data_IF_149344345061
#
_entry.id   IF_149344345061
#
_cell.length_a   1.000
_cell.length_b   1.000
_cell.length_c   1.000
_cell.angle_alpha   90.00
_cell.angle_beta   90.00
_cell.angle_gamma   90.00
#
_symmetry.space_group_name_H-M   'P 1'
#
loop_
_entity.id
_entity.type
_entity.pdbx_description
1 polymer ?
#
# COMPACT_ATOMS: atom_id res chain seq x y z
N UNK A 1 -17.56 16.51 12.53
CA UNK A 1 -16.50 16.48 13.85
C UNK A 1 -17.01 16.37 15.03
N UNK A 2 -18.39 16.69 15.02
CA UNK A 2 -18.72 16.31 16.59
C UNK A 2 -19.16 14.57 16.74
N UNK A 3 -19.39 13.35 16.07
CA UNK A 3 -19.05 12.47 15.90
C UNK A 3 -17.78 11.77 15.98
N UNK A 4 -16.74 12.38 15.33
CA UNK A 4 -15.63 11.63 15.78
C UNK A 4 -14.78 11.68 17.02
N UNK A 5 -15.32 13.17 17.55
CA UNK A 5 -14.69 13.47 19.07
C UNK A 5 -15.30 12.30 20.36
N UNK A 6 -16.52 12.17 19.74
CA UNK A 6 -17.69 11.09 20.40
C UNK A 6 -17.05 9.80 20.53
N UNK A 7 -16.28 9.18 19.49
CA UNK A 7 -15.88 8.23 18.55
C UNK A 7 -14.60 8.26 19.55
N UNK A 8 -13.57 8.52 19.64
CA UNK A 8 -12.52 8.79 19.94
C UNK A 8 -12.71 8.99 21.77
N UNK A 9 -13.50 9.38 22.61
CA UNK A 9 -13.89 9.56 23.69
C UNK A 9 -14.40 8.72 24.27
N UNK A 10 -14.92 7.60 23.32
CA UNK A 10 -16.07 6.42 23.67
C UNK A 10 -14.87 4.86 23.15
N UNK A 11 -13.40 5.63 22.74
CA UNK A 11 -12.53 4.01 23.02
C UNK A 11 -12.62 3.92 21.24
N UNK A 12 -13.24 4.36 20.39
CA UNK A 12 -13.22 3.71 19.65
C UNK A 12 -11.71 3.85 18.79
N UNK A 13 -11.53 3.01 17.71
CA UNK A 13 -10.01 2.26 16.83
C UNK A 13 -10.02 3.71 15.78
N UNK A 14 -8.62 3.25 15.18
CA UNK A 14 -8.37 3.70 13.45
C UNK A 14 -8.45 2.47 12.70
N UNK A 15 -10.17 2.88 12.13
CA UNK A 15 -10.36 2.19 11.03
C UNK A 15 -10.40 2.58 9.21
N UNK A 16 -10.32 2.08 8.89
CA UNK A 16 -10.10 2.91 7.19
C UNK A 16 -11.51 3.77 6.93
N UNK A 17 -12.70 3.30 7.63
CA UNK A 17 -14.08 3.72 7.32
C UNK A 17 -13.73 5.15 8.27
N UNK A 18 -13.27 5.13 9.71
CA UNK A 18 -12.42 6.60 10.05
C UNK A 18 -12.06 7.55 9.85
N UNK A 19 -10.73 6.90 9.54
CA UNK A 19 -10.02 7.76 8.12
C UNK A 19 -10.62 8.76 7.21
N UNK A 20 -11.78 7.67 6.47
CA UNK A 20 -11.98 8.13 5.22
C UNK A 20 -13.31 9.48 5.77
N UNK A 21 -13.83 8.90 6.84
CA UNK A 21 -14.61 9.90 7.90
C UNK A 21 -14.07 11.56 8.15
N UNK A 22 -12.64 11.12 8.23
CA UNK A 22 -11.90 12.16 8.90
C UNK A 22 -11.59 13.05 8.04
N UNK A 23 -10.82 12.33 6.63
CA UNK A 23 -10.50 13.30 5.29
C UNK A 23 -11.61 13.64 4.81
N UNK A 24 -12.96 13.17 4.73
CA UNK A 24 -13.83 13.67 3.96
C UNK A 24 -14.61 15.40 5.11
N UNK A 25 -14.67 15.16 6.12
CA UNK A 25 -15.33 16.01 6.82
C UNK A 25 -14.01 17.65 7.00
N UNK A 26 -12.71 17.23 7.01
CA UNK A 26 -11.86 17.90 6.96
C UNK A 26 -11.39 18.59 5.59
N UNK A 27 -11.67 17.86 4.41
CA UNK A 27 -11.98 18.46 3.34
C UNK A 27 -12.97 19.46 3.34
N UNK A 28 -14.07 19.15 4.01
CA UNK A 28 -15.65 19.54 3.57
C UNK A 28 -15.27 21.02 4.93
N UNK A 29 -14.55 21.04 5.68
CA UNK A 29 -14.29 22.45 6.56
C UNK A 29 -12.80 22.96 6.11
N UNK A 30 -12.11 22.53 5.58
CA UNK A 30 -11.34 23.55 4.73
C UNK A 30 -11.76 24.06 3.79
N UNK A 31 -12.43 23.73 2.82
CA UNK A 31 -13.68 24.49 1.95
C UNK A 31 -14.73 25.22 2.14
N UNK A 32 -15.03 25.65 3.50
CA UNK A 32 -15.32 25.97 4.38
C UNK A 32 -17.31 25.64 4.01
N UNK A 33 -17.80 24.99 2.97
CA UNK A 33 -19.03 24.38 2.41
C UNK A 33 -19.19 23.34 1.77
N UNK A 34 -20.03 22.63 1.74
CA UNK A 34 -19.91 21.42 1.29
C UNK A 34 -19.79 21.30 -0.51
N UNK A 35 -20.34 22.35 -0.57
CA UNK A 35 -20.34 22.57 -2.13
C UNK A 35 -19.52 23.40 -2.59
N UNK A 36 -18.46 24.04 -2.12
CA UNK A 36 -17.13 24.53 -2.32
C UNK A 36 -15.89 22.77 -2.44
N UNK A 37 -16.21 22.27 -1.59
CA UNK A 37 -15.72 20.63 -1.70
C UNK A 37 -15.83 19.97 -3.01
N UNK A 38 -17.19 19.95 -3.31
CA UNK A 38 -17.48 19.10 -4.43
C UNK A 38 -17.18 20.39 -5.66
N UNK A 39 -17.13 21.37 -5.82
CA UNK A 39 -16.93 22.52 -6.73
C UNK A 39 -15.26 21.80 -7.11
N UNK A 40 -14.05 21.56 -5.64
CA UNK A 40 -12.94 21.31 -5.88
C UNK A 40 -12.99 20.06 -6.08
N UNK A 41 -13.09 19.23 -6.13
CA UNK A 41 -13.20 17.73 -6.22
C UNK A 41 -13.66 17.69 -8.09
N UNK A 42 -14.53 18.37 -8.32
CA UNK A 42 -15.09 18.13 -10.08
C UNK A 42 -13.96 19.33 -10.72
N UNK A 43 -12.67 20.23 -10.34
CA UNK A 43 -11.81 19.99 -10.67
C UNK A 43 -10.75 19.54 -10.58
N UNK A 44 -10.43 18.98 -9.47
CA UNK A 44 -8.96 17.97 -9.08
C UNK A 44 -9.05 16.59 -9.93
N UNK A 45 -10.59 15.94 -10.54
CA UNK A 45 -10.67 15.10 -10.53
C UNK A 45 -10.46 14.89 -12.28
N UNK A 46 -10.20 15.95 -12.79
CA UNK A 46 -10.00 15.86 -14.70
C UNK A 46 -8.30 15.84 -14.61
N UNK A 47 -7.58 16.48 -13.45
CA UNK A 47 -6.07 15.78 -13.40
C UNK A 47 -5.54 14.52 -12.99
N UNK A 48 -6.59 13.73 -12.60
CA UNK A 48 -6.57 12.40 -11.53
C UNK A 48 -7.07 11.72 -12.46
N UNK A 49 -7.90 12.05 -13.75
CA UNK A 49 -9.06 10.84 -14.50
C UNK A 49 -8.12 9.67 -14.47
N UNK A 50 -7.44 9.48 -15.27
CA UNK A 50 -6.73 8.33 -15.20
C UNK A 50 -6.45 7.94 -14.34
N UNK A 51 -6.04 8.30 -13.37
CA UNK A 51 -6.02 7.28 -11.90
C UNK A 51 -7.02 6.48 -11.19
N UNK A 52 -8.37 7.32 -11.17
CA UNK A 52 -9.62 7.21 -11.24
C UNK A 52 -10.16 5.84 -11.68
N UNK A 53 -9.32 5.86 -13.26
CA UNK A 53 -10.46 4.50 -13.97
C UNK A 53 -9.74 3.53 -13.25
N UNK A 54 -8.41 3.95 -13.02
CA UNK A 54 -7.63 2.35 -12.70
C UNK A 54 -7.78 1.77 -11.39
N UNK A 55 -8.23 2.30 -10.67
CA UNK A 55 -8.73 2.08 -8.91
C UNK A 55 -9.58 0.73 -9.03
N UNK A 56 -10.83 0.95 -10.04
CA UNK A 56 -11.93 -0.33 -10.47
C UNK A 56 -10.89 -1.71 -10.89
N UNK A 57 -9.72 -1.61 -11.56
CA UNK A 57 -8.99 -2.72 -12.46
C UNK A 57 -8.09 -3.34 -11.36
N UNK A 58 -7.84 -2.28 -10.25
CA UNK A 58 -6.76 -3.32 -9.40
C UNK A 58 -7.50 -3.51 -8.27
N UNK A 59 -8.82 -3.05 -8.13
CA UNK A 59 -9.72 -4.42 -7.36
C UNK A 59 -10.33 -5.16 -8.22
N UNK A 60 -10.20 -5.41 -8.98
CA UNK A 60 -10.83 -6.58 -9.89
C UNK A 60 -9.17 -7.59 -10.08
N UNK A 61 -8.74 -7.03 -10.05
CA UNK A 61 -7.23 -7.92 -10.18
C UNK A 61 -6.55 -8.48 -8.40
N UNK A 62 -7.51 -7.17 -7.26
CA UNK A 62 -7.31 -8.11 -6.20
C UNK A 62 -7.86 -9.11 -6.00
N UNK A 63 -9.28 -9.07 -6.40
CA UNK A 63 -10.50 -10.23 -6.65
C UNK A 63 -9.89 -11.64 -7.26
N UNK A 64 -8.97 -11.29 -7.85
CA UNK A 64 -8.79 -12.62 -8.52
C UNK A 64 -7.27 -13.17 -7.90
N UNK A 65 -6.22 -12.13 -7.44
CA UNK A 65 -5.25 -12.50 -6.37
C UNK A 65 -5.61 -13.24 -4.84
N UNK A 66 -6.93 -12.92 -4.47
CA UNK A 66 -7.23 -13.45 -3.53
C UNK A 66 -8.60 -14.45 -3.46
N UNK A 67 -8.58 -14.50 -5.02
CA UNK A 67 -9.35 -15.85 -5.16
C UNK A 67 -8.89 -17.24 -5.02
N UNK A 68 -9.42 -17.50 -4.29
CA UNK A 68 -9.23 -19.58 -4.29
C UNK A 68 -8.69 -20.16 -5.36
N UNK A 69 -8.37 -21.25 -5.66
CA UNK A 69 -8.38 -22.60 -6.28
C UNK A 69 -8.66 -23.17 -5.57
N UNK A 70 -9.28 -24.37 -6.16
CA UNK A 70 -9.96 -25.51 -6.18
C UNK A 70 -9.37 -26.08 -4.93
N UNK A 71 -7.84 -25.97 -4.61
CA UNK A 71 -7.57 -26.43 -3.25
C UNK A 71 -7.29 -25.73 -1.94
N UNK A 72 -8.25 -24.63 -2.43
CA UNK A 72 -8.36 -23.21 -1.25
C UNK A 72 -7.03 -22.85 -0.82
N UNK A 73 -5.82 -22.29 -1.80
CA UNK A 73 -5.21 -21.73 -1.74
C UNK A 73 -5.61 -20.52 -2.99
N UNK A 74 -4.98 -19.21 -2.26
CA UNK A 74 -4.98 -18.05 -3.22
C UNK A 74 -3.66 -17.68 -3.79
N UNK A 75 -3.83 -16.96 -5.02
CA UNK A 75 -2.23 -16.67 -5.53
C UNK A 75 -1.39 -15.66 -4.12
N UNK A 76 -2.41 -14.30 -3.89
CA UNK A 76 -1.64 -14.10 -2.93
C UNK A 76 -0.91 -14.48 -1.70
N UNK A 77 -1.45 -15.32 -1.23
CA UNK A 77 -1.07 -16.74 0.10
C UNK A 77 0.37 -17.16 -0.23
N UNK A 78 0.08 -18.03 -1.75
CA UNK A 78 1.32 -18.64 -2.19
C UNK A 78 2.82 -18.00 -2.66
N UNK A 79 2.47 -16.88 -3.18
CA UNK A 79 3.48 -15.50 -3.49
C UNK A 79 3.85 -14.84 -1.70
N UNK A 80 2.78 -14.58 -0.80
CA UNK A 80 3.52 -14.35 0.46
C UNK A 80 3.91 -15.36 1.46
N UNK A 81 3.88 -16.58 1.31
CA UNK A 81 4.36 -17.88 1.68
C UNK A 81 5.47 -18.64 1.18
N UNK A 82 5.88 -17.71 -0.08
CA UNK A 82 6.91 -18.71 -0.86
C UNK A 82 8.62 -18.55 -0.19
N UNK A 83 8.51 -16.87 0.11
CA UNK A 83 9.86 -16.55 0.76
C UNK A 83 9.90 -16.72 2.35
N UNK A 84 8.80 -16.58 3.03
CA UNK A 84 8.20 -16.56 4.32
C UNK A 84 8.12 -18.28 4.93
N UNK A 85 7.74 -18.80 4.32
CA UNK A 85 7.77 -20.48 4.89
C UNK A 85 9.38 -21.09 5.44
N UNK A 86 10.37 -20.47 4.59
CA UNK A 86 11.91 -20.92 5.07
C UNK A 86 12.18 -19.98 6.16
N UNK A 87 11.71 -18.77 6.66
CA UNK A 87 12.39 -18.03 7.34
C UNK A 87 12.21 -17.90 8.82
N UNK A 88 13.34 -17.28 9.35
CA UNK A 88 13.17 -17.84 10.74
C UNK A 88 13.15 -15.84 11.42
N UNK A 89 12.57 -15.75 12.92
CA UNK A 89 12.39 -14.90 13.62
C UNK A 89 13.52 -13.60 12.69
N UNK A 90 14.55 -13.95 12.71
CA UNK A 90 15.76 -12.83 12.36
C UNK A 90 15.50 -12.35 10.70
N UNK A 91 15.25 -13.67 9.92
CA UNK A 91 15.18 -13.41 8.36
C UNK A 91 13.56 -12.83 7.80
N UNK A 92 12.53 -13.23 8.83
CA UNK A 92 11.17 -12.97 8.91
C UNK A 92 10.95 -11.61 7.79
N UNK A 93 11.36 -10.62 8.80
CA UNK A 93 10.80 -8.85 8.31
C UNK A 93 11.57 -8.67 6.85
N UNK A 94 12.98 -9.29 6.40
CA UNK A 94 13.39 -9.21 5.46
C UNK A 94 12.82 -9.73 4.46
N UNK A 95 12.18 -11.05 4.51
CA UNK A 95 11.52 -12.57 3.55
C UNK A 95 10.32 -11.35 3.19
N UNK A 96 9.82 -10.78 4.36
CA UNK A 96 7.78 -10.26 3.94
C UNK A 96 8.52 -8.71 3.30
N UNK A 97 9.39 -8.31 3.91
CA UNK A 97 9.67 -6.92 2.40
C UNK A 97 9.79 -7.26 0.85
N UNK A 98 10.87 -8.62 0.72
CA UNK A 98 10.80 -8.50 -0.25
C UNK A 98 9.62 -9.54 -1.48
N UNK A 99 8.58 -10.35 -0.37
CA UNK A 99 7.61 -10.67 -0.79
C UNK A 99 6.97 -9.68 -0.95
N UNK A 100 6.51 -8.92 -0.10
CA UNK A 100 5.94 -7.47 -0.58
C UNK A 100 5.96 -6.75 -1.48
N UNK A 101 7.26 -6.68 -1.82
CA UNK A 101 7.77 -5.85 -3.04
C UNK A 101 7.01 -6.83 -4.75
N UNK A 102 7.33 -8.13 -4.43
CA UNK A 102 6.91 -8.88 -5.51
C UNK A 102 5.38 -8.74 -5.53
N UNK A 103 4.20 -8.69 -4.17
CA UNK A 103 3.40 -9.23 -4.81
C UNK A 103 2.28 -7.52 -5.21
N UNK A 104 2.91 -6.39 -4.88
CA UNK A 104 2.93 -4.93 -5.08
C UNK A 104 3.02 -5.15 -6.61
N UNK A 105 3.57 -5.75 -7.26
CA UNK A 105 3.87 -5.69 -8.85
C UNK A 105 2.35 -6.32 -9.33
N UNK A 106 1.53 -6.74 -8.87
CA UNK A 106 0.33 -7.21 -9.48
C UNK A 106 -0.66 -6.71 -8.94
N UNK A 107 -0.75 -5.97 -7.48
CA UNK A 107 -1.59 -5.97 -6.67
C UNK A 107 -1.16 -4.16 -6.01
N UNK A 108 -0.74 -3.19 -7.20
CA UNK A 108 -0.30 -1.54 -6.62
C UNK A 108 -1.24 -0.82 -6.15
N UNK A 109 -1.31 -1.42 -4.72
CA UNK A 109 -2.20 -0.61 -3.74
C UNK A 109 -2.25 -0.73 -2.64
N UNK A 110 -1.47 0.06 -2.36
CA UNK A 110 -1.33 -0.25 -0.37
C UNK A 110 -2.47 -0.89 0.40
N UNK A 111 -3.26 -0.27 0.43
CA UNK A 111 -4.52 -0.61 0.83
C UNK A 111 -5.07 -2.18 0.98
N UNK A 112 -5.10 -2.21 -0.83
CA UNK A 112 -5.31 -3.68 -1.03
C UNK A 112 -4.10 -4.96 -1.24
N UNK A 113 -3.35 -4.50 -1.10
CA UNK A 113 -2.05 -5.36 -0.54
C UNK A 113 -2.21 -5.94 0.94
N UNK A 114 -2.66 -4.69 1.75
CA UNK A 114 -2.37 -4.89 3.37
C UNK A 114 -3.80 -5.88 3.50
N UNK A 115 -5.14 -5.40 2.68
CA UNK A 115 -6.44 -5.93 3.37
C UNK A 115 -5.87 -7.81 2.84
N UNK A 116 -5.04 -8.07 2.13
CA UNK A 116 -4.48 -9.39 1.83
C UNK A 116 -3.53 -9.73 2.19
N UNK A 117 -2.47 -9.28 2.36
CA UNK A 117 -1.34 -9.94 3.03
C UNK A 117 -0.85 -9.75 4.33
N UNK A 118 -1.52 -8.50 4.69
CA UNK A 118 -1.19 -8.60 6.47
C UNK A 118 -2.09 -9.87 7.16
N UNK A 119 -3.64 -10.13 7.27
CA UNK A 119 -3.95 -11.14 7.51
C UNK A 119 -3.36 -12.62 7.59
N UNK A 120 -2.47 -12.56 6.53
CA UNK A 120 -1.21 -13.91 5.94
C UNK A 120 0.23 -13.70 7.02
N UNK A 121 0.65 -12.39 6.87
CA UNK A 121 1.96 -12.22 7.45
C UNK A 121 2.28 -11.96 8.67
N UNK A 122 1.60 -11.05 9.41
CA UNK A 122 0.99 -10.62 10.86
C UNK A 122 0.95 -11.99 11.83
N UNK A 123 0.08 -13.06 11.44
CA UNK A 123 -0.15 -14.41 12.13
C UNK A 123 0.98 -15.29 11.99
N UNK A 124 2.08 -15.26 10.93
CA UNK A 124 3.25 -15.92 10.26
C UNK A 124 4.48 -14.94 11.20
N UNK A 125 4.70 -14.13 11.41
CA UNK A 125 6.17 -13.07 12.02
C UNK A 125 5.27 -13.74 13.82
N UNK A 126 4.07 -13.55 14.16
CA UNK A 126 3.59 -13.42 15.32
C UNK A 126 3.69 -14.90 15.93
N UNK A 127 3.85 -16.18 15.27
CA UNK A 127 4.19 -17.57 15.82
C UNK A 127 5.79 -17.97 15.77
N UNK A 128 6.95 -16.86 15.11
CA UNK A 128 8.32 -16.83 14.74
C UNK A 128 8.23 -15.81 16.23
N UNK A 129 8.04 -15.56 16.46
CA UNK A 129 8.08 -14.08 17.87
C UNK A 129 8.23 -13.05 17.52
N UNK A 130 7.99 -12.78 16.01
CA UNK A 130 8.73 -10.87 15.40
C UNK A 130 7.29 -10.05 15.26
N UNK A 131 7.76 -9.07 15.86
CA UNK A 131 6.76 -7.44 16.43
C UNK A 131 6.17 -7.33 15.08
N UNK A 132 4.52 -7.46 15.37
CA UNK A 132 3.43 -7.02 14.49
C UNK A 132 3.57 -5.30 13.63
N UNK A 133 4.20 -4.51 14.57
CA UNK A 133 4.97 -3.40 13.82
C UNK A 133 5.62 -3.51 13.01
N UNK A 134 6.80 -4.38 12.91
CA UNK A 134 7.76 -4.92 12.49
C UNK A 134 7.61 -5.78 10.96
N UNK A 135 6.68 -6.41 10.97
CA UNK A 135 6.10 -6.95 9.89
C UNK A 135 5.32 -6.33 9.19
N UNK A 136 4.50 -5.21 9.74
CA UNK A 136 3.79 -4.27 9.24
C UNK A 136 4.62 -3.35 8.09
N UNK A 137 5.89 -2.94 9.08
CA UNK A 137 6.74 -2.42 8.62
C UNK A 137 7.29 -2.73 6.65
N UNK A 138 7.84 -3.69 7.44
CA UNK A 138 8.11 -4.97 6.04
C UNK A 138 7.12 -4.69 5.31
N UNK A 139 6.04 -4.98 5.32
CA UNK A 139 4.71 -4.78 4.18
C UNK A 139 5.13 -3.78 3.43
N UNK A 140 4.96 -2.76 4.18
CA UNK A 140 4.71 -1.25 3.91
C UNK A 140 6.14 -0.56 2.94
N UNK A 141 7.23 -1.06 3.03
CA UNK A 141 8.15 -0.80 2.40
C UNK A 141 8.40 -1.45 1.28
N UNK A 142 8.23 -3.04 1.40
CA UNK A 142 7.85 -4.01 0.39
C UNK A 142 7.22 -3.16 -1.27
N UNK A 143 5.59 -2.61 -0.70
CA UNK A 143 5.33 -1.94 -1.60
C UNK A 143 5.84 -0.63 -1.84
N UNK A 144 6.19 0.35 -0.88
CA UNK A 144 7.02 1.73 -1.59
C UNK A 144 8.01 1.15 -2.64
N UNK A 145 8.46 0.05 -2.29
CA UNK A 145 9.78 -0.02 -3.26
C UNK A 145 9.62 -0.35 -4.60
N UNK A 146 8.97 -0.98 -4.78
CA UNK A 146 8.51 -1.51 -5.95
C UNK A 146 7.36 -0.83 -6.71
N UNK A 147 7.00 0.18 -5.74
CA UNK A 147 6.12 1.30 -6.73
C UNK A 147 7.72 2.55 -7.48
N UNK A 148 8.56 2.54 -7.70
CA UNK A 148 9.32 3.14 -8.10
C UNK A 148 9.39 2.77 -9.78
N UNK A 149 9.11 1.20 -10.04
CA UNK A 149 9.46 0.88 -11.39
C UNK A 149 7.82 0.87 -12.07
N UNK A 150 6.76 1.10 -11.35
CA UNK A 150 5.10 1.69 -11.26
C UNK A 150 5.48 2.82 -11.24
N UNK A 151 5.24 4.19 -11.64
CA UNK A 151 5.40 5.70 -10.98
C UNK A 151 3.91 6.06 -11.46
N UNK A 152 2.46 5.36 -11.01
CA UNK A 152 1.77 5.80 -11.36
C UNK A 152 1.33 7.40 -10.38
N UNK A 153 2.36 7.34 -9.23
CA UNK A 153 2.45 8.57 -8.06
C UNK A 153 2.77 9.40 -9.16
N UNK A 154 3.40 9.44 -10.09
CA UNK A 154 4.44 10.72 -10.55
C UNK A 154 3.94 11.21 -11.69
N UNK A 155 2.78 10.41 -12.80
CA UNK A 155 2.27 10.47 -13.84
C UNK A 155 1.51 12.30 -13.65
N UNK A 156 0.69 12.62 -12.49
CA UNK A 156 0.19 13.70 -12.52
C UNK A 156 1.31 14.90 -12.52
N UNK A 157 2.64 14.22 -11.77
CA UNK A 157 3.66 15.78 -11.94
C UNK A 157 4.02 15.84 -12.82
N UNK A 158 4.55 14.25 -13.52
CA UNK A 158 5.19 14.34 -15.40
C UNK A 158 4.13 15.24 -15.99
N UNK A 159 2.73 15.31 -15.98
CA UNK A 159 1.97 15.67 -16.92
C UNK A 159 2.16 17.23 -16.81
N UNK A 160 2.10 17.87 -15.73
CA UNK A 160 2.72 19.33 -15.25
C UNK A 160 3.89 19.47 -16.11
N UNK A 161 4.85 19.06 -15.81
CA UNK A 161 6.03 18.99 -16.10
C UNK A 161 6.42 18.84 -17.64
N UNK A 162 5.49 18.48 -18.30
CA UNK A 162 5.67 17.81 -20.05
C UNK A 162 6.48 16.94 -19.81
N UNK A 163 6.92 15.75 -19.43
CA UNK A 163 7.65 14.73 -19.53
C UNK A 163 6.71 13.43 -19.45
N UNK A 164 7.33 12.58 -19.73
CA UNK A 164 6.87 11.20 -20.31
C UNK A 164 7.31 9.90 -19.00
N UNK A 165 6.56 9.67 -18.71
CA UNK A 165 7.18 8.00 -17.77
C UNK A 165 8.51 7.58 -17.73
N UNK A 166 8.63 7.35 -19.62
CA UNK A 166 9.83 7.17 -19.63
C UNK A 166 11.04 7.82 -19.47
N UNK A 167 10.84 9.53 -19.40
CA UNK A 167 12.46 9.94 -19.51
C UNK A 167 13.08 10.30 -18.04
N UNK A 168 12.02 9.40 -16.62
CA UNK A 168 12.27 8.74 -15.16
C UNK A 168 12.68 7.72 -14.99
N UNK A 169 12.32 7.02 -15.58
CA UNK A 169 12.29 5.40 -15.75
C UNK A 169 13.62 4.66 -15.08
N UNK A 170 14.85 5.97 -15.25
CA UNK A 170 16.59 5.25 -15.41
C UNK A 170 16.27 5.57 -13.99
N UNK A 171 16.50 6.90 -13.80
CA UNK A 171 16.05 7.29 -11.92
C UNK A 171 15.68 6.40 -11.20
N UNK A 172 14.53 5.87 -11.84
CA UNK A 172 13.71 4.86 -10.58
C UNK A 172 14.28 3.64 -10.48
N UNK A 173 14.78 3.07 -11.82
CA UNK A 173 15.64 1.74 -11.71
C UNK A 173 16.97 1.72 -10.64
N UNK A 174 17.30 2.53 -10.56
CA UNK A 174 18.41 3.06 -10.22
C UNK A 174 18.10 3.40 -8.58
N UNK A 175 17.12 4.11 -8.11
CA UNK A 175 16.51 4.23 -6.72
C UNK A 175 16.09 2.82 -6.16
N UNK A 176 15.21 2.09 -7.20
CA UNK A 176 14.81 0.60 -6.80
C UNK A 176 15.79 -0.19 -6.30
N UNK A 177 16.72 -0.05 -6.79
CA UNK A 177 18.51 -1.18 -6.78
C UNK A 177 19.20 -0.66 -5.55
N UNK A 178 19.17 0.60 -5.18
CA UNK A 178 19.95 1.32 -4.09
C UNK A 178 19.11 0.94 -2.84
N UNK A 179 17.30 1.78 -3.44
CA UNK A 179 16.61 1.55 -1.81
C UNK A 179 15.97 0.24 -1.60
N UNK A 180 16.32 -1.23 -2.54
CA UNK A 180 16.45 -2.42 -2.16
C UNK A 180 17.50 -3.03 -1.06
N UNK A 181 18.77 -2.56 -1.46
CA UNK A 181 20.08 -2.91 -1.12
C UNK A 181 19.95 -2.95 0.50
N UNK A 182 19.60 -0.99 0.76
CA UNK A 182 19.56 -0.21 1.87
C UNK A 182 18.30 -0.93 2.49
N UNK A 183 17.49 -1.18 2.54
CA UNK A 183 15.97 -1.82 2.78
C UNK A 183 16.30 -3.18 3.26
N UNK A 184 17.39 -3.68 2.69
CA UNK A 184 17.44 -5.32 2.93
C UNK A 184 18.46 -5.18 3.84
N UNK A 185 19.51 -4.66 4.18
CA UNK A 185 20.51 -4.65 4.75
C UNK A 185 19.84 -3.80 5.87
N UNK A 186 19.17 -3.14 6.21
CA UNK A 186 18.37 -2.65 7.33
C UNK A 186 17.48 -3.90 8.08
N UNK A 187 16.79 -4.09 7.49
CA UNK A 187 15.80 -5.15 7.98
C UNK A 187 16.53 -6.72 8.09
N UNK A 188 18.29 -6.73 7.96
CA UNK A 188 19.20 -8.24 8.28
C UNK A 188 19.91 -7.50 9.52
N UNK A 189 20.02 -6.72 9.61
CA UNK A 189 21.35 -5.88 10.65
C UNK A 189 20.50 -5.23 11.62
N UNK A 190 19.76 -4.41 11.54
CA UNK A 190 19.16 -3.77 12.36
C UNK A 190 17.37 -4.52 13.28
N UNK A 191 16.98 -5.38 12.70
CA UNK A 191 15.86 -5.82 13.33
C UNK A 191 15.87 -7.27 13.43
#
# INVERSE_FOLDING_TARGET
MGYLGLYFLKGGGLSLNIVNTIFLFLGILLHKTPLAYVKAINHSTRSVAGILLQFPFYAGIMGMMAGHSERGHSLAQMLSLAFTHIANEKTFALMTFLSAGIVNIFIPSGGGQWAIQAPIMLPAGQSLGVDPGVVSMAIAWGDAWTNMIQPFWALPALAIAGLGAKDIMGYCVLTLIFVGLVVCGAFYFLV
#
